data_IF_289293265247
#
_entry.id   IF_289293265247
#
_cell.length_a   1.000
_cell.length_b   1.000
_cell.length_c   1.000
_cell.angle_alpha   90.00
_cell.angle_beta   90.00
_cell.angle_gamma   90.00
#
_symmetry.space_group_name_H-M   'P 1'
#
loop_
_entity.id
_entity.type
_entity.pdbx_description
1 polymer ?
#
# COMPACT_ATOMS: atom_id res chain seq x y z
N UNK A 1 1.07 16.55 -1.25
CA UNK A 1 1.85 15.44 -1.37
C UNK A 1 2.79 15.19 -1.67
N UNK A 2 3.31 14.21 -0.96
CA UNK A 2 5.10 13.82 -1.58
C UNK A 2 5.20 11.86 -1.99
N UNK A 3 4.70 11.51 -2.97
CA UNK A 3 4.73 10.46 -3.30
C UNK A 3 6.61 9.40 -3.74
N UNK A 4 6.69 8.62 -2.45
CA UNK A 4 8.10 7.60 -2.36
C UNK A 4 7.63 6.23 -3.04
N UNK A 5 8.23 6.13 -4.01
CA UNK A 5 7.60 4.70 -4.98
C UNK A 5 9.53 3.90 -4.56
N UNK A 6 9.16 2.66 -4.00
CA UNK A 6 10.15 1.87 -3.81
C UNK A 6 10.06 0.59 -5.15
N UNK A 7 10.86 1.26 -5.95
CA UNK A 7 11.13 0.16 -7.19
C UNK A 7 12.26 -0.74 -7.69
N UNK A 8 11.92 -2.14 -7.81
CA UNK A 8 12.99 -2.92 -8.58
C UNK A 8 12.59 -4.21 -9.16
N UNK A 9 12.95 -4.39 -10.40
CA UNK A 9 12.76 -5.76 -11.40
C UNK A 9 12.96 -6.84 -10.37
N UNK A 10 14.10 -7.09 -9.56
CA UNK A 10 14.62 -7.92 -8.99
C UNK A 10 13.95 -8.26 -8.18
N UNK A 11 13.29 -9.68 -7.58
CA UNK A 11 12.80 -10.13 -6.48
C UNK A 11 13.58 -10.15 -5.51
N UNK A 12 13.30 -10.59 -4.03
CA UNK A 12 13.79 -10.59 -2.91
C UNK A 12 15.10 -9.37 -2.45
N UNK A 13 15.11 -8.28 -3.09
CA UNK A 13 16.18 -7.20 -3.31
C UNK A 13 15.76 -6.57 -1.75
N UNK A 14 14.87 -6.96 -1.00
CA UNK A 14 14.58 -5.68 -0.22
C UNK A 14 13.56 -4.50 0.03
N UNK A 15 12.67 -4.29 -1.24
CA UNK A 15 11.65 -3.69 -1.89
C UNK A 15 10.62 -3.13 -0.12
N UNK A 16 9.98 -4.08 -0.26
CA UNK A 16 8.79 -3.99 0.72
C UNK A 16 9.63 -4.00 2.50
N UNK A 17 10.52 -4.37 2.76
CA UNK A 17 11.17 -3.90 3.61
C UNK A 17 11.91 -2.95 4.24
N UNK A 18 12.49 -1.59 2.80
CA UNK A 18 12.72 -0.32 2.51
C UNK A 18 11.60 0.21 2.80
N UNK A 19 10.57 -0.04 2.20
CA UNK A 19 9.29 0.25 2.08
C UNK A 19 8.30 0.85 3.54
N UNK A 20 8.85 -0.26 4.10
CA UNK A 20 7.90 -0.11 5.56
C UNK A 20 8.64 0.47 6.56
N UNK A 21 10.11 0.16 6.45
CA UNK A 21 10.88 1.11 7.46
C UNK A 21 10.87 2.77 7.25
N UNK A 22 10.84 2.87 5.61
CA UNK A 22 10.88 4.24 5.45
C UNK A 22 9.20 5.27 6.02
N UNK A 23 8.81 4.27 6.08
CA UNK A 23 6.81 4.66 6.43
C UNK A 23 7.04 4.68 7.81
N UNK A 24 7.61 3.95 8.68
CA UNK A 24 7.77 3.79 10.49
C UNK A 24 8.48 4.61 10.23
N UNK A 25 9.95 5.31 10.04
CA UNK A 25 10.68 6.47 10.39
C UNK A 25 9.78 7.62 10.11
N UNK A 26 9.06 7.83 8.67
CA UNK A 26 8.51 9.18 8.83
C UNK A 26 7.11 9.23 9.43
N UNK A 27 6.80 8.14 10.29
CA UNK A 27 5.13 8.48 11.04
C UNK A 27 5.45 8.02 12.32
N UNK A 28 7.13 8.04 13.11
CA UNK A 28 7.59 8.25 13.74
C UNK A 28 8.33 9.64 13.85
N UNK A 29 8.76 10.01 13.05
CA UNK A 29 8.75 12.33 12.85
C UNK A 29 7.57 12.97 12.68
N UNK A 30 6.21 12.51 13.01
CA UNK A 30 4.80 13.36 13.08
C UNK A 30 4.65 13.11 11.47
N UNK A 31 5.21 13.18 10.38
CA UNK A 31 4.08 12.92 9.21
C UNK A 31 2.99 12.04 8.83
N UNK A 32 2.12 12.99 8.50
CA UNK A 32 0.88 11.37 8.18
C UNK A 32 1.42 11.35 6.74
N UNK A 33 1.16 9.72 6.80
CA UNK A 33 1.76 8.63 6.17
C UNK A 33 0.53 7.78 5.44
N UNK A 34 0.42 7.84 4.10
CA UNK A 34 -0.49 6.36 3.59
C UNK A 34 0.52 5.28 3.02
N UNK A 35 0.41 4.60 3.40
CA UNK A 35 1.28 3.31 2.66
C UNK A 35 0.37 2.66 1.79
N UNK A 36 0.98 2.23 0.63
CA UNK A 36 0.35 1.67 -0.64
C UNK A 36 0.72 0.48 -0.67
N UNK A 37 0.77 -0.68 -0.92
CA UNK A 37 1.34 -2.06 -0.95
C UNK A 37 0.22 -2.46 -2.64
N UNK A 38 1.76 -2.07 -3.33
CA UNK A 38 1.03 -2.52 -5.10
C UNK A 38 1.73 -3.71 -5.77
N UNK A 39 1.98 -4.67 -5.08
CA UNK A 39 2.88 -5.95 -4.91
C UNK A 39 1.88 -7.13 -4.63
N UNK A 40 1.32 -7.73 -5.94
CA UNK A 40 0.50 -8.97 -5.69
C UNK A 40 0.51 -10.14 -4.72
N UNK A 41 1.52 -9.89 -4.32
CA UNK A 41 2.75 -11.26 -3.42
C UNK A 41 1.79 -10.24 -1.60
N UNK A 42 1.65 -9.09 -1.51
CA UNK A 42 1.11 -8.62 -0.15
C UNK A 42 1.80 -8.66 1.13
N UNK A 43 2.83 -8.31 0.75
CA UNK A 43 3.83 -9.30 2.11
C UNK A 43 3.38 -7.68 3.12
N UNK A 44 3.71 -6.50 2.25
CA UNK A 44 3.49 -5.41 3.55
C UNK A 44 1.94 -5.21 3.89
N UNK A 45 1.29 -5.87 3.39
CA UNK A 45 -0.22 -5.65 3.65
C UNK A 45 -0.55 -7.10 4.93
N UNK A 46 0.23 -8.24 4.25
CA UNK A 46 0.13 -9.04 5.55
C UNK A 46 0.89 -8.57 7.28
N UNK A 47 2.09 -8.18 6.74
CA UNK A 47 2.58 -7.24 7.78
C UNK A 47 1.87 -6.02 8.67
N UNK A 48 1.14 -5.47 8.02
CA UNK A 48 -0.10 -4.22 8.82
C UNK A 48 -1.17 -5.38 9.14
N UNK A 49 -1.51 -6.49 8.85
CA UNK A 49 -2.45 -7.02 9.14
C UNK A 49 -3.77 -6.47 8.58
N UNK A 50 -3.39 -5.44 7.23
CA UNK A 50 -4.91 -5.13 6.89
C UNK A 50 -5.57 -5.77 6.13
N UNK A 51 -6.96 -5.07 6.55
CA UNK A 51 -8.46 -6.12 6.21
C UNK A 51 -8.03 -6.55 4.36
N UNK A 52 -8.45 -7.34 3.99
CA UNK A 52 -8.77 -8.01 2.74
C UNK A 52 -9.58 -8.98 2.78
N UNK A 53 -10.75 -9.28 3.01
CA UNK A 53 -11.58 -10.08 3.18
C UNK A 53 -12.80 -9.53 2.18
N UNK A 54 -13.57 -10.72 2.17
CA UNK A 54 -14.67 -10.47 0.75
C UNK A 54 -15.33 -9.23 1.28
N UNK A 55 -15.71 -8.79 0.13
CA UNK A 55 -16.26 -7.14 0.20
C UNK A 55 -15.46 -5.89 0.84
N UNK A 56 -14.18 -6.14 0.87
CA UNK A 56 -13.44 -4.96 1.29
C UNK A 56 -12.60 -4.35 -0.13
N UNK A 57 -12.49 -3.16 -0.12
CA UNK A 57 -11.87 -2.44 -1.18
C UNK A 57 -10.63 -2.26 -1.32
N UNK A 58 -9.91 -2.88 -1.96
CA UNK A 58 -8.58 -2.47 -2.07
C UNK A 58 -7.88 -1.50 -3.17
N UNK A 59 -6.51 -1.38 -3.80
CA UNK A 59 -5.90 -0.94 -4.28
C UNK A 59 -6.14 -1.42 -5.67
N UNK A 60 -6.32 -3.04 -5.94
CA UNK A 60 -7.03 -3.87 -7.08
C UNK A 60 -8.07 -3.05 -7.47
N UNK A 61 -9.30 -2.78 -7.05
CA UNK A 61 -10.40 -2.04 -6.90
C UNK A 61 -10.41 -0.84 -7.26
N UNK A 62 -9.50 0.45 -6.79
CA UNK A 62 -9.03 1.55 -7.53
C UNK A 62 -8.89 1.19 -8.35
N UNK A 63 -8.09 0.70 -8.87
CA UNK A 63 -6.76 0.89 -10.21
C UNK A 63 -7.71 0.27 -11.41
N UNK A 64 -8.92 -0.60 -10.95
CA UNK A 64 -9.02 -1.54 -12.29
C UNK A 64 -10.71 -1.26 -12.65
N UNK A 65 -11.70 -0.57 -11.68
CA UNK A 65 -12.98 -0.20 -12.17
C UNK A 65 -13.12 1.03 -12.99
N UNK A 66 -12.92 1.26 -14.39
CA UNK A 66 -13.01 2.07 -15.12
C UNK A 66 -14.78 2.93 -15.08
N UNK A 67 -15.42 1.34 -15.03
CA UNK A 67 -17.08 2.01 -15.62
C UNK A 67 -17.74 2.56 -14.49
N UNK A 68 -17.33 2.02 -12.98
CA UNK A 68 -18.32 2.75 -12.03
C UNK A 68 -17.14 2.83 -10.89
N UNK A 69 -16.10 3.86 -10.67
CA UNK A 69 -14.74 3.84 -9.51
C UNK A 69 -15.44 4.03 -8.56
N UNK A 70 -14.93 3.30 -7.79
CA UNK A 70 -14.89 2.76 -6.43
C UNK A 70 -14.01 4.19 -5.55
N UNK A 71 -15.40 4.74 -4.76
CA UNK A 71 -14.38 6.02 -3.81
C UNK A 71 -13.25 5.55 -3.01
N UNK A 72 -12.16 6.20 -3.62
CA UNK A 72 -10.52 5.66 -2.77
C UNK A 72 -10.46 5.59 -1.31
N UNK A 73 -11.34 6.65 -0.81
CA UNK A 73 -11.85 6.51 0.59
C UNK A 73 -12.12 5.13 1.49
N UNK A 74 -12.76 4.21 0.32
CA UNK A 74 -13.26 3.28 0.92
C UNK A 74 -12.14 1.86 1.43
N UNK A 75 -11.24 2.48 0.22
CA UNK A 75 -9.74 1.33 0.45
C UNK A 75 -9.17 1.66 1.54
N UNK A 76 -8.88 2.75 2.41
CA UNK A 76 -7.95 3.58 3.41
C UNK A 76 -8.79 2.60 4.65
N UNK A 77 -7.30 2.45 5.01
CA UNK A 77 -7.95 1.77 6.98
C UNK A 77 -6.80 2.63 7.93
#
# INVERSE_FOLDING_TARGET
MRTILIANQKGGVGKTSTATAIANVLQTKGYKVLFIDADPQCNSTNTYRANTGDGITTLYDVILEEENPVDINEAIQ
#
